data_IF_283435165577
#
_entry.id   IF_283435165577
#
_cell.length_a   1.000
_cell.length_b   1.000
_cell.length_c   1.000
_cell.angle_alpha   90.00
_cell.angle_beta   90.00
_cell.angle_gamma   90.00
#
_symmetry.space_group_name_H-M   'P 1'
#
loop_
_entity.id
_entity.type
_entity.pdbx_description
1 polymer ?
#
# COMPACT_ATOMS: atom_id res chain seq x y z
N UNK A 1 3.45 12.93 19.94
CA UNK A 1 2.91 13.82 18.86
C UNK A 1 2.86 15.17 19.45
N UNK A 2 3.23 16.18 19.19
CA UNK A 2 3.37 17.66 19.15
C UNK A 2 2.07 18.28 19.03
N UNK A 3 1.14 17.82 18.09
CA UNK A 3 -0.08 18.86 17.80
C UNK A 3 -1.09 17.98 18.07
N UNK A 4 -2.42 18.42 18.60
CA UNK A 4 -3.89 17.57 19.26
C UNK A 4 -4.66 18.01 18.38
N UNK A 5 -4.59 18.86 17.32
CA UNK A 5 -5.43 18.66 16.41
C UNK A 5 -5.55 17.73 14.92
N UNK A 6 -4.43 17.25 14.83
CA UNK A 6 -4.42 16.54 13.54
C UNK A 6 -4.99 14.85 14.25
N UNK A 7 -5.18 14.82 15.54
CA UNK A 7 -5.23 13.69 15.87
C UNK A 7 -6.87 13.94 15.58
N UNK A 8 -8.08 14.39 15.59
CA UNK A 8 -9.61 14.62 15.03
C UNK A 8 -9.96 14.28 13.89
N UNK A 9 -8.52 14.65 12.82
CA UNK A 9 -9.10 14.33 11.50
C UNK A 9 -8.83 12.35 11.27
N UNK A 10 -10.25 11.99 10.79
CA UNK A 10 -9.88 10.46 10.72
C UNK A 10 -9.02 10.44 9.48
N UNK A 11 -8.84 11.20 8.21
CA UNK A 11 -7.73 10.86 7.19
C UNK A 11 -6.91 10.92 7.79
N UNK A 12 -6.01 11.44 9.14
CA UNK A 12 -4.54 11.36 9.29
C UNK A 12 -4.34 10.24 10.14
N UNK A 13 -5.65 9.32 10.69
CA UNK A 13 -5.57 8.22 11.38
C UNK A 13 -5.41 7.04 10.52
N UNK A 14 -5.92 7.34 9.44
CA UNK A 14 -5.41 6.47 8.11
C UNK A 14 -4.06 6.12 7.73
N UNK A 15 -3.97 7.55 7.34
CA UNK A 15 -2.43 7.98 6.90
C UNK A 15 -1.47 7.08 8.04
N UNK A 16 -1.36 7.50 9.24
CA UNK A 16 -0.76 6.81 10.08
C UNK A 16 -0.73 5.19 10.12
N UNK A 17 -2.11 4.66 10.04
CA UNK A 17 -2.06 3.55 10.01
C UNK A 17 -1.05 2.92 8.57
N UNK A 18 -1.39 3.63 7.44
CA UNK A 18 -0.48 2.99 6.54
C UNK A 18 0.66 2.95 6.74
N UNK A 19 1.25 3.92 7.25
CA UNK A 19 2.82 3.94 8.14
C UNK A 19 3.42 3.16 9.10
N UNK A 20 2.36 2.65 9.74
CA UNK A 20 3.09 1.04 10.33
C UNK A 20 3.16 0.62 9.26
N UNK A 21 2.39 0.42 8.81
CA UNK A 21 2.43 -0.61 7.66
C UNK A 21 3.69 -0.78 6.56
N UNK A 22 4.11 0.70 6.49
CA UNK A 22 5.17 0.86 5.74
C UNK A 22 6.80 0.86 6.46
N UNK A 23 6.30 0.57 8.16
CA UNK A 23 7.44 0.79 8.85
C UNK A 23 7.07 -0.86 9.10
N UNK A 24 6.52 -2.02 9.01
CA UNK A 24 6.94 -3.22 9.10
C UNK A 24 7.32 -3.89 8.09
N UNK A 25 7.19 -3.65 6.49
CA UNK A 25 7.82 -3.60 5.58
C UNK A 25 8.99 -3.29 5.82
N UNK A 26 9.60 -2.30 6.10
CA UNK A 26 10.73 -1.65 6.08
C UNK A 26 11.94 -2.57 6.79
N UNK A 27 11.34 -3.24 7.81
CA UNK A 27 11.88 -4.00 8.87
C UNK A 27 12.24 -5.29 8.47
N UNK A 28 11.50 -6.26 7.74
CA UNK A 28 11.99 -6.86 7.23
C UNK A 28 12.55 -7.12 5.88
N UNK A 29 12.92 -5.60 5.04
CA UNK A 29 13.64 -5.53 4.32
C UNK A 29 15.38 -5.41 5.04
N UNK A 30 15.07 -4.28 5.65
CA UNK A 30 16.02 -4.53 6.86
C UNK A 30 16.79 -5.37 7.11
N UNK A 31 15.79 -6.44 7.51
CA UNK A 31 16.58 -7.92 7.31
C UNK A 31 17.14 -8.38 6.69
N UNK A 32 16.59 -8.59 5.58
CA UNK A 32 17.07 -9.36 4.39
C UNK A 32 18.02 -8.15 3.83
N UNK A 33 18.57 -6.92 3.98
CA UNK A 33 19.88 -6.43 4.00
C UNK A 33 20.99 -7.22 4.80
N UNK A 34 20.81 -7.31 6.15
CA UNK A 34 21.69 -7.51 6.75
C UNK A 34 22.08 -9.33 6.68
N UNK A 35 20.96 -10.19 6.15
CA UNK A 35 21.37 -11.29 5.68
C UNK A 35 21.87 -11.13 4.62
N UNK A 36 21.64 -10.44 3.53
CA UNK A 36 22.74 -10.51 2.34
C UNK A 36 24.17 -9.72 2.34
N UNK A 37 24.24 -8.98 3.41
CA UNK A 37 25.94 -8.62 3.78
C UNK A 37 26.31 -9.42 4.33
N UNK A 38 25.46 -10.68 5.30
CA UNK A 38 26.36 -11.58 6.20
C UNK A 38 26.65 -12.94 5.72
N UNK A 39 26.04 -12.73 4.60
CA UNK A 39 25.82 -14.57 3.44
C UNK A 39 25.57 -15.66 4.62
N UNK A 40 24.77 -15.08 5.57
CA UNK A 40 24.49 -16.12 6.70
C UNK A 40 23.13 -17.03 6.55
N UNK A 41 23.29 -17.73 7.40
CA UNK A 41 21.52 -19.13 7.59
C UNK A 41 20.93 -18.48 8.49
N UNK A 42 19.49 -17.90 8.45
CA UNK A 42 18.88 -17.51 8.83
C UNK A 42 17.76 -18.50 9.35
N UNK A 43 18.00 -19.26 10.79
CA UNK A 43 16.55 -20.10 10.53
C UNK A 43 15.38 -19.90 9.73
N UNK A 44 15.23 -21.26 9.63
CA UNK A 44 14.17 -21.24 8.77
C UNK A 44 12.09 -20.45 8.94
N UNK A 45 12.38 -20.70 10.32
CA UNK A 45 11.07 -20.15 11.34
C UNK A 45 10.90 -18.62 11.10
N UNK A 46 12.30 -17.99 11.49
CA UNK A 46 13.02 -16.48 11.52
C UNK A 46 12.78 -15.68 10.10
N UNK A 47 13.20 -16.24 9.41
CA UNK A 47 12.82 -15.48 7.72
C UNK A 47 11.26 -16.11 7.01
N UNK A 48 10.86 -16.86 7.87
CA UNK A 48 9.01 -17.09 7.26
C UNK A 48 8.35 -16.47 8.06
N UNK A 49 8.98 -16.00 9.10
CA UNK A 49 8.35 -14.94 9.72
C UNK A 49 8.31 -13.68 8.96
N UNK A 50 9.68 -13.11 9.18
CA UNK A 50 9.84 -12.08 7.93
C UNK A 50 9.61 -11.73 6.83
N UNK A 51 8.95 -12.84 5.84
CA UNK A 51 8.74 -13.06 4.60
C UNK A 51 6.69 -12.78 4.74
N UNK A 52 6.41 -13.35 5.76
CA UNK A 52 5.04 -13.38 6.16
C UNK A 52 4.20 -11.76 6.63
N UNK A 53 5.98 -11.46 7.31
CA UNK A 53 5.14 -9.74 8.14
C UNK A 53 5.69 -8.98 6.41
N UNK A 54 6.69 -9.05 5.86
CA UNK A 54 6.51 -8.07 4.77
C UNK A 54 5.20 -7.82 3.63
N UNK A 55 5.07 -8.77 3.39
CA UNK A 55 3.88 -9.47 2.05
C UNK A 55 2.49 -9.41 3.36
N UNK A 56 2.02 -9.41 4.18
CA UNK A 56 1.15 -9.62 4.94
C UNK A 56 0.70 -7.65 5.34
N UNK A 57 1.99 -7.30 5.91
CA UNK A 57 1.59 -5.30 5.64
C UNK A 57 1.54 -4.73 4.16
N UNK A 58 2.06 -5.29 3.38
CA UNK A 58 1.76 -4.87 1.58
C UNK A 58 0.20 -5.39 1.58
N UNK A 59 -0.06 -6.29 1.62
CA UNK A 59 -1.57 -6.68 1.37
C UNK A 59 -2.27 -5.56 2.51
N UNK A 60 -2.43 -5.06 3.98
CA UNK A 60 -2.92 -4.53 4.42
C UNK A 60 -2.64 -2.71 4.05
N UNK A 61 -1.76 -2.19 3.48
CA UNK A 61 -1.79 -0.94 2.59
C UNK A 61 -2.12 -0.95 1.99
N UNK A 62 -2.81 -2.12 0.87
CA UNK A 62 -3.94 -2.25 -0.26
C UNK A 62 -5.07 -1.29 0.09
N UNK A 63 -5.98 -1.85 0.72
CA UNK A 63 -7.49 -1.81 1.67
C UNK A 63 -7.12 -0.56 1.99
N UNK A 64 -6.04 -0.29 2.81
CA UNK A 64 -6.44 0.59 3.40
C UNK A 64 -5.81 2.51 2.82
N UNK A 65 -5.34 2.44 1.50
CA UNK A 65 -5.45 3.17 0.13
C UNK A 65 -6.70 3.43 0.13
N UNK A 66 -7.49 2.70 -0.34
CA UNK A 66 -8.98 2.51 -0.61
C UNK A 66 -9.89 3.33 0.72
N UNK A 67 -9.96 2.89 1.32
CA UNK A 67 -10.13 3.88 2.72
C UNK A 67 -10.02 5.44 2.72
N UNK A 68 -8.36 5.38 2.92
CA UNK A 68 -8.21 6.80 2.52
C UNK A 68 -9.14 7.57 1.57
N UNK A 69 -9.24 7.06 0.41
CA UNK A 69 -10.06 7.59 -0.79
C UNK A 69 -11.17 7.57 -0.66
N UNK A 70 -12.14 6.56 0.14
CA UNK A 70 -13.31 6.60 0.65
C UNK A 70 -13.45 7.83 1.29
N UNK A 71 -12.52 8.07 2.26
CA UNK A 71 -12.90 8.81 3.40
C UNK A 71 -12.37 10.30 2.94
N UNK A 72 -11.78 11.16 1.47
CA UNK A 72 -11.62 12.02 1.04
C UNK A 72 -12.93 12.11 0.43
N UNK A 73 -13.09 11.56 -0.54
CA UNK A 73 -14.66 11.42 -0.90
C UNK A 73 -15.78 11.84 0.07
N UNK A 74 -15.89 11.29 0.79
CA UNK A 74 -17.05 11.70 2.43
C UNK A 74 -16.58 12.90 2.64
N UNK A 75 -15.61 13.49 2.72
CA UNK A 75 -14.93 14.77 3.33
C UNK A 75 -16.06 16.17 2.38
N UNK A 76 -15.66 15.50 1.00
CA UNK A 76 -16.08 16.01 0.00
C UNK A 76 -18.27 16.56 0.29
N UNK A 77 -18.44 15.05 -0.17
CA UNK A 77 -19.94 14.95 0.35
C UNK A 77 -20.50 15.80 1.67
N UNK A 78 -19.84 15.27 2.91
CA UNK A 78 -20.09 16.37 4.12
C UNK A 78 -20.45 17.50 3.95
N UNK A 79 -18.95 18.50 3.60
CA UNK A 79 -19.03 19.73 2.90
C UNK A 79 -20.07 20.12 2.22
N UNK A 80 -20.52 18.96 1.24
CA UNK A 80 -21.59 19.51 0.24
C UNK A 80 -23.03 19.64 0.96
N UNK A 81 -23.18 18.72 1.38
CA UNK A 81 -24.19 18.12 2.03
C UNK A 81 -24.63 18.79 3.85
N UNK A 82 -24.04 19.66 3.88
CA UNK A 82 -24.18 19.96 5.57
C UNK A 82 -23.93 18.80 6.25
N UNK A 83 -23.97 17.76 5.98
CA UNK A 83 -24.42 16.43 6.59
C UNK A 83 -22.80 15.99 7.64
N UNK A 84 -22.81 15.81 9.04
CA UNK A 84 -21.69 15.37 9.35
C UNK A 84 -21.55 13.60 9.06
N UNK A 85 -20.50 12.99 8.48
CA UNK A 85 -19.96 12.11 8.35
C UNK A 85 -19.85 11.66 9.98
N UNK A 86 -20.46 9.89 9.40
CA UNK A 86 -20.76 9.05 10.79
C UNK A 86 -19.30 8.40 11.04
N UNK A 87 -18.52 9.26 12.05
CA UNK A 87 -17.08 9.17 12.87
C UNK A 87 -16.85 7.79 13.07
N UNK A 88 -17.57 6.71 13.18
CA UNK A 88 -17.64 5.06 13.08
C UNK A 88 -17.16 4.01 11.82
N UNK A 89 -17.70 4.49 10.70
CA UNK A 89 -17.41 4.17 9.22
C UNK A 89 -15.68 3.63 9.05
N UNK A 90 -15.03 4.36 9.31
CA UNK A 90 -13.78 4.64 8.51
C UNK A 90 -12.97 3.47 10.00
N UNK A 91 -12.97 3.84 10.76
CA UNK A 91 -11.96 3.01 12.29
C UNK A 91 -12.50 1.34 11.78
N UNK A 92 -14.01 1.08 11.41
CA UNK A 92 -14.01 -0.07 11.21
C UNK A 92 -13.79 -0.74 9.63
N UNK A 93 -13.39 0.34 9.11
CA UNK A 93 -13.15 0.13 7.74
C UNK A 93 -11.78 -0.12 7.87
N UNK A 94 -10.72 0.68 8.53
CA UNK A 94 -9.37 0.49 8.51
C UNK A 94 -8.56 -0.80 9.37
N UNK A 95 -10.07 -1.28 10.34
CA UNK A 95 -9.92 -2.14 11.46
C UNK A 95 -10.22 -3.65 10.48
N UNK A 96 -10.81 -3.95 9.31
CA UNK A 96 -11.06 -4.70 8.23
C UNK A 96 -10.17 -4.95 7.59
N UNK A 97 -9.37 -3.68 7.04
CA UNK A 97 -8.01 -3.81 6.38
C UNK A 97 -6.91 -4.49 6.65
N UNK A 98 -7.00 -4.41 8.06
CA UNK A 98 -5.92 -4.88 9.50
C UNK A 98 -6.28 -6.74 9.06
N UNK A 99 -7.15 -7.36 9.48
CA UNK A 99 -7.90 -8.40 9.50
C UNK A 99 -7.25 -8.96 8.14
N UNK A 100 -7.88 -8.17 7.25
CA UNK A 100 -7.46 -8.64 5.77
C UNK A 100 -6.22 -8.86 5.48
N UNK A 101 -4.94 -8.12 5.68
CA UNK A 101 -3.68 -8.35 6.05
C UNK A 101 -3.43 -9.59 6.84
N UNK A 102 -3.89 -9.59 8.07
CA UNK A 102 -3.50 -10.34 9.53
C UNK A 102 -4.12 -11.87 8.99
N UNK A 103 -4.81 -11.73 7.94
CA UNK A 103 -5.32 -13.90 7.17
C UNK A 103 -4.06 -14.07 6.51
N UNK A 104 -3.75 -13.30 5.51
CA UNK A 104 -2.86 -13.33 4.89
C UNK A 104 -1.75 -13.71 5.97
N UNK A 105 -1.20 -13.21 6.90
CA UNK A 105 0.14 -13.33 7.52
C UNK A 105 -0.25 -14.64 8.71
N UNK A 106 -1.03 -15.07 9.04
CA UNK A 106 -1.37 -16.57 9.32
C UNK A 106 -1.29 -18.01 8.29
N UNK A 107 -1.56 -17.22 7.04
CA UNK A 107 -1.45 -18.31 6.19
C UNK A 107 0.01 -18.75 5.58
N UNK A 108 0.81 -17.61 5.60
CA UNK A 108 2.15 -17.52 5.46
C UNK A 108 3.01 -18.14 6.24
N UNK A 109 2.28 -18.09 8.06
CA UNK A 109 3.18 -19.06 8.56
C UNK A 109 2.88 -20.64 9.09
N UNK A 110 1.93 -21.16 8.11
CA UNK A 110 1.74 -22.37 7.77
C UNK A 110 2.48 -23.08 7.14
N UNK A 111 2.97 -24.62 7.13
CA UNK A 111 3.36 -25.39 6.05
C UNK A 111 3.04 -25.64 4.95
N UNK A 112 2.39 -25.07 4.54
CA UNK A 112 1.15 -25.38 3.03
C UNK A 112 2.06 -23.85 2.38
N UNK A 113 2.45 -22.71 2.86
CA UNK A 113 2.44 -21.63 1.96
C UNK A 113 3.72 -20.73 3.19
N UNK A 114 4.59 -19.83 2.32
CA UNK A 114 5.74 -19.08 2.63
C UNK A 114 6.12 -18.04 1.67
N UNK A 115 6.60 -16.79 2.31
CA UNK A 115 7.28 -16.16 1.79
C UNK A 115 9.05 -16.35 2.40
N UNK A 116 10.13 -16.66 1.32
CA UNK A 116 10.93 -17.23 1.90
C UNK A 116 12.10 -15.82 0.84
N UNK A 117 13.70 -16.20 1.43
CA UNK A 117 14.14 -15.00 0.92
C UNK A 117 15.48 -15.97 0.04
N UNK A 118 14.82 -15.46 -1.24
CA UNK A 118 16.45 -16.08 -2.11
C UNK A 118 17.38 -15.15 -1.64
N UNK A 119 18.19 -15.89 -1.47
CA UNK A 119 20.04 -15.42 -0.98
C UNK A 119 20.32 -14.94 -2.82
N UNK A 120 20.64 -16.16 -3.54
CA UNK A 120 21.20 -15.92 -4.72
C UNK A 120 20.70 -14.22 -5.76
N UNK A 121 19.04 -14.46 -5.34
CA UNK A 121 18.77 -13.29 -6.05
C UNK A 121 18.27 -12.11 -5.49
N UNK A 122 18.53 -12.00 -4.09
CA UNK A 122 18.39 -10.87 -3.41
C UNK A 122 17.04 -10.47 -2.94
N UNK A 123 15.69 -11.25 -3.17
CA UNK A 123 14.58 -11.14 -4.07
C UNK A 123 13.77 -12.07 -2.40
N UNK A 124 12.47 -11.53 -2.25
CA UNK A 124 11.41 -12.34 -1.44
C UNK A 124 10.76 -13.32 -2.69
N UNK A 125 10.48 -14.83 -2.57
CA UNK A 125 9.78 -15.23 -3.01
C UNK A 125 8.60 -16.05 -2.52
N UNK A 126 7.91 -16.81 -2.77
CA UNK A 126 6.73 -18.15 -3.26
C UNK A 126 7.78 -18.77 -2.54
N UNK A 127 7.36 -19.72 -1.49
CA UNK A 127 8.23 -21.07 -1.30
C UNK A 127 7.19 -21.94 -2.46
N UNK A 128 7.92 -23.10 -2.09
CA UNK A 128 7.45 -24.68 -2.94
C UNK A 128 6.42 -24.97 -2.46
N UNK A 129 5.93 -24.52 -1.56
CA UNK A 129 4.58 -24.67 -0.74
C UNK A 129 3.26 -25.30 -1.73
N UNK A 130 2.42 -25.85 -1.68
CA UNK A 130 1.25 -26.72 -2.73
C UNK A 130 0.10 -25.90 -2.73
N UNK A 131 0.57 -25.00 -1.92
CA UNK A 131 -0.84 -23.63 -2.08
C UNK A 131 -0.04 -22.83 -2.50
N UNK A 132 1.26 -22.19 -2.53
CA UNK A 132 1.61 -20.91 -2.82
C UNK A 132 1.65 -20.55 -3.72
N UNK A 133 1.79 -21.51 -5.07
CA UNK A 133 1.09 -20.65 -6.23
C UNK A 133 -0.33 -20.39 -6.27
N UNK A 134 -1.11 -21.11 -5.31
CA UNK A 134 -2.53 -20.39 -5.43
C UNK A 134 -2.64 -19.21 -5.02
N UNK A 135 -2.20 -18.64 -3.26
CA UNK A 135 -2.30 -17.75 -2.62
C UNK A 135 -1.50 -16.33 -3.32
N UNK A 136 -0.83 -16.93 -4.00
CA UNK A 136 -0.41 -15.62 -4.68
C UNK A 136 -0.77 -15.13 -6.47
N UNK A 137 -1.51 -15.98 -6.50
CA UNK A 137 -2.82 -15.88 -7.50
C UNK A 137 -3.98 -15.10 -7.29
N UNK A 138 -4.43 -15.68 -6.06
CA UNK A 138 -5.87 -14.94 -4.88
C UNK A 138 -5.26 -13.28 -4.56
N UNK A 139 -3.23 -13.47 -4.23
CA UNK A 139 -3.90 -11.76 -4.23
C UNK A 139 -3.19 -11.16 -4.96
N UNK A 140 -3.12 -11.45 -6.22
CA UNK A 140 -3.01 -10.96 -7.65
C UNK A 140 -4.48 -10.27 -7.59
N UNK A 141 -5.45 -10.96 -7.62
CA UNK A 141 -7.10 -10.76 -8.09
C UNK A 141 -7.20 -10.65 -7.20
N UNK A 142 -6.68 -9.95 -5.66
CA UNK A 142 -7.61 -9.56 -4.93
C UNK A 142 -7.05 -7.85 -4.65
N UNK A 143 -6.06 -7.92 -4.82
CA UNK A 143 -5.34 -6.52 -4.90
C UNK A 143 -5.69 -5.72 -6.33
N UNK A 144 -5.63 -6.23 -7.38
CA UNK A 144 -5.62 -5.27 -8.94
C UNK A 144 -7.04 -4.46 -8.55
N UNK A 145 -7.85 -5.33 -8.33
CA UNK A 145 -9.54 -4.66 -8.30
C UNK A 145 -9.46 -3.68 -7.04
N UNK A 146 -8.66 -3.81 -6.07
CA UNK A 146 -8.84 -2.56 -4.87
C UNK A 146 -8.21 -1.61 -5.24
N UNK A 147 -6.92 -1.99 -6.09
CA UNK A 147 -6.12 -1.02 -6.73
C UNK A 147 -6.68 -0.01 -7.33
N UNK A 148 -7.70 -0.88 -8.38
CA UNK A 148 -8.22 -0.19 -9.49
C UNK A 148 -9.78 0.85 -9.09
N UNK A 149 -10.06 0.32 -7.83
CA UNK A 149 -11.37 1.15 -7.22
C UNK A 149 -10.44 2.45 -7.03
N UNK A 150 -9.45 2.07 -6.22
CA UNK A 150 -9.03 3.42 -5.59
C UNK A 150 -9.05 4.23 -6.35
N UNK A 151 -8.03 4.44 -7.62
CA UNK A 151 -8.13 4.85 -8.42
C UNK A 151 -9.25 5.38 -9.12
N UNK A 152 -10.05 4.76 -9.38
CA UNK A 152 -11.40 5.67 -9.85
C UNK A 152 -12.04 6.65 -8.76
N UNK A 153 -12.20 6.46 -7.57
CA UNK A 153 -12.35 6.48 -6.72
C UNK A 153 -11.88 8.18 -6.37
N UNK A 154 -10.84 8.65 -6.54
CA UNK A 154 -9.55 9.70 -6.44
C UNK A 154 -9.98 10.14 -7.82
N UNK A 155 -10.27 9.30 -9.22
CA UNK A 155 -11.15 10.60 -9.97
C UNK A 155 -12.48 11.17 -10.27
N UNK A 156 -13.37 10.09 -9.35
CA UNK A 156 -14.62 10.90 -8.98
C UNK A 156 -14.20 12.10 -8.29
N UNK A 157 -13.26 11.99 -7.29
CA UNK A 157 -13.01 13.14 -6.03
C UNK A 157 -12.59 14.17 -7.36
N UNK A 158 -12.03 14.21 -8.41
CA UNK A 158 -11.57 15.45 -8.61
C UNK A 158 -12.69 15.96 -9.80
N UNK A 159 -13.51 14.83 -10.28
CA UNK A 159 -14.59 14.98 -11.17
C UNK A 159 -15.75 16.27 -10.24
N UNK A 160 -15.93 15.74 -9.21
CA UNK A 160 -16.85 16.18 -7.96
C UNK A 160 -15.71 17.81 -7.85
N UNK A 161 -14.56 18.22 -7.52
CA UNK A 161 -13.79 19.14 -7.25
C UNK A 161 -14.09 20.04 -8.60
N UNK A 162 -13.98 19.77 -9.93
CA UNK A 162 -14.33 20.08 -11.32
C UNK A 162 -15.72 20.66 -11.51
N UNK A 163 -16.34 20.35 -11.35
CA UNK A 163 -17.77 20.43 -11.32
C UNK A 163 -17.86 21.47 -10.42
N UNK A 164 -18.10 21.45 -8.82
CA UNK A 164 -18.43 22.33 -7.86
C UNK A 164 -17.49 23.86 -8.63
N UNK A 165 -16.81 23.96 -9.29
CA UNK A 165 -15.77 25.22 -9.98
C UNK A 165 -16.40 25.95 -10.76
N UNK A 166 -17.06 24.83 -11.85
CA UNK A 166 -17.84 25.13 -12.95
C UNK A 166 -18.71 25.96 -12.52
N UNK A 167 -19.57 25.67 -11.06
CA UNK A 167 -20.95 26.64 -10.70
C UNK A 167 -20.62 27.67 -10.20
N UNK A 168 -19.76 28.56 -10.43
CA UNK A 168 -19.51 30.31 -9.48
C UNK A 168 -19.66 30.30 -8.43
N UNK A 169 -19.90 29.78 -7.44
CA UNK A 169 -20.05 29.42 -5.96
C UNK A 169 -19.05 29.88 -5.23
N UNK A 170 -17.97 29.19 -5.48
CA UNK A 170 -17.11 29.71 -4.30
C UNK A 170 -15.27 29.97 -5.74
N UNK A 171 -14.69 31.32 -4.92
CA UNK A 171 -13.60 31.91 -5.68
C UNK A 171 -12.23 31.28 -5.55
N UNK A 172 -12.21 29.88 -4.61
CA UNK A 172 -11.34 29.54 -4.44
C UNK A 172 -10.68 28.12 -6.16
N UNK A 173 -9.66 28.45 -6.40
CA UNK A 173 -8.88 27.68 -7.30
C UNK A 173 -8.93 26.27 -6.72
N UNK A 174 -9.09 25.46 -7.76
CA UNK A 174 -8.31 24.02 -6.88
C UNK A 174 -6.62 24.94 -5.74
N UNK A 175 -6.92 24.30 -4.41
CA UNK A 175 -5.85 24.88 -4.01
C UNK A 175 -4.78 23.87 -4.56
N UNK A 176 -3.71 24.41 -4.94
CA UNK A 176 -1.94 23.77 -5.39
C UNK A 176 -2.30 22.09 -4.90
N UNK A 177 -2.77 21.99 -3.26
CA UNK A 177 -2.77 20.91 -2.27
C UNK A 177 -3.80 20.12 -3.13
N UNK A 178 -5.39 19.95 -3.61
CA UNK A 178 -5.88 18.79 -4.25
C UNK A 178 -5.04 18.23 -5.64
N UNK A 179 -4.60 19.43 -6.21
CA UNK A 179 -4.03 19.05 -7.84
C UNK A 179 -3.23 18.06 -7.07
N UNK A 180 -2.02 18.28 -6.30
CA UNK A 180 -0.93 17.48 -5.87
C UNK A 180 -1.03 16.40 -5.61
N UNK A 181 -2.40 16.18 -4.21
CA UNK A 181 -3.08 15.20 -3.92
C UNK A 181 -3.47 14.14 -4.94
N UNK A 182 -3.87 14.44 -6.19
CA UNK A 182 -3.72 13.75 -7.40
C UNK A 182 -3.56 13.25 -7.98
N UNK A 183 -1.95 14.03 -8.37
CA UNK A 183 -0.55 13.49 -8.65
C UNK A 183 0.17 13.00 -8.09
N UNK A 184 0.34 12.43 -7.05
CA UNK A 184 0.24 11.64 -5.87
C UNK A 184 -0.07 10.33 -5.98
N UNK A 185 -1.76 10.25 -6.11
CA UNK A 185 -2.17 9.11 -6.01
C UNK A 185 -2.29 8.67 -7.39
N UNK A 186 -2.26 9.05 -8.65
CA UNK A 186 -1.96 8.74 -9.75
C UNK A 186 -0.84 7.63 -10.01
N UNK A 187 0.65 8.88 -9.17
CA UNK A 187 1.51 8.70 -9.09
C UNK A 187 2.21 6.78 -8.40
N UNK A 188 1.27 7.16 -7.01
CA UNK A 188 1.33 6.05 -6.58
C UNK A 188 -0.13 4.65 -6.63
N UNK A 189 -0.70 4.76 -7.35
CA UNK A 189 -1.69 3.70 -7.80
C UNK A 189 -0.81 3.22 -9.01
N UNK A 190 -0.03 3.85 -9.87
CA UNK A 190 0.32 3.12 -11.41
C UNK A 190 1.92 2.53 -11.49
N UNK A 191 2.80 3.10 -9.85
CA UNK A 191 3.39 2.39 -9.54
C UNK A 191 3.49 1.11 -8.63
N UNK A 192 2.02 0.97 -8.01
CA UNK A 192 1.45 -0.24 -7.01
C UNK A 192 1.39 -1.38 -8.40
N UNK A 193 0.56 -0.52 -8.97
CA UNK A 193 0.10 -1.63 -10.39
C UNK A 193 1.05 -2.39 -11.34
N UNK A 194 2.21 -1.78 -11.25
CA UNK A 194 3.59 -1.80 -12.27
C UNK A 194 4.29 -2.91 -11.46
N UNK A 195 4.57 -2.05 -10.00
CA UNK A 195 4.92 -3.50 -9.25
C UNK A 195 4.56 -4.67 -8.93
N UNK A 196 3.06 -4.88 -8.83
CA UNK A 196 2.61 -5.93 -8.99
C UNK A 196 2.42 -6.79 -9.71
N UNK A 197 2.40 -6.05 -11.51
CA UNK A 197 2.41 -6.64 -12.32
C UNK A 197 3.90 -7.31 -12.73
N UNK A 198 4.76 -6.59 -12.38
CA UNK A 198 6.29 -6.95 -12.43
C UNK A 198 7.04 -8.14 -11.55
N UNK A 199 6.02 -8.55 -10.19
CA UNK A 199 6.40 -9.34 -9.16
C UNK A 199 5.48 -10.72 -10.17
N UNK A 200 4.12 -10.76 -10.51
CA UNK A 200 3.23 -11.73 -11.01
C UNK A 200 4.27 -12.61 -12.27
N UNK A 201 4.74 -11.16 -13.32
CA UNK A 201 4.55 -11.42 -14.77
C UNK A 201 5.89 -11.37 -15.06
N UNK A 202 7.14 -11.15 -14.51
CA UNK A 202 8.12 -10.61 -14.67
C UNK A 202 8.86 -10.92 -15.83
N UNK A 203 8.61 -12.65 -15.78
CA UNK A 203 9.21 -13.55 -17.09
C UNK A 203 8.57 -13.24 -18.49
N UNK A 204 7.28 -12.88 -18.72
CA UNK A 204 6.72 -12.43 -19.71
C UNK A 204 7.64 -11.51 -20.83
N UNK A 205 7.73 -10.53 -19.42
CA UNK A 205 8.22 -9.17 -20.29
C UNK A 205 9.69 -8.45 -20.53
N UNK A 206 9.65 -9.09 -19.19
CA UNK A 206 11.32 -8.43 -18.60
C UNK A 206 12.63 -9.87 -18.87
N UNK A 207 13.90 -9.61 -19.55
CA UNK A 207 14.57 -10.49 -19.51
C UNK A 207 15.28 -11.33 -18.57
N UNK A 208 15.42 -12.65 -18.96
CA UNK A 208 15.99 -13.83 -17.63
C UNK A 208 17.23 -13.59 -17.54
N UNK A 209 17.43 -12.11 -16.56
CA UNK A 209 18.25 -11.69 -15.54
C UNK A 209 18.42 -11.73 -14.50
N UNK A 210 19.57 -12.23 -13.81
CA UNK A 210 19.55 -12.31 -12.12
C UNK A 210 19.44 -11.14 -11.66
N UNK A 211 19.39 -9.76 -12.68
CA UNK A 211 19.22 -8.35 -12.31
C UNK A 211 17.39 -7.99 -12.03
N UNK A 212 17.03 -8.98 -13.06
CA UNK A 212 15.55 -8.46 -12.89
C UNK A 212 14.79 -8.56 -11.56
N UNK A 213 14.65 -9.67 -10.42
CA UNK A 213 14.25 -9.46 -9.34
C UNK A 213 14.91 -8.82 -8.90
N UNK A 214 16.08 -8.20 -8.83
CA UNK A 214 16.91 -7.27 -7.51
C UNK A 214 16.30 -5.84 -8.09
N UNK A 215 15.88 -5.62 -9.10
CA UNK A 215 15.38 -4.34 -9.40
C UNK A 215 13.94 -4.32 -8.90
N UNK A 216 13.09 -5.24 -9.09
CA UNK A 216 11.83 -5.46 -8.87
C UNK A 216 11.93 -5.20 -7.15
N UNK A 217 12.74 -5.67 -6.41
CA UNK A 217 12.15 -5.64 -5.10
C UNK A 217 13.03 -4.53 -4.32
N UNK A 218 13.97 -3.83 -5.35
CA UNK A 218 14.50 -2.02 -5.11
C UNK A 218 13.44 -1.17 -5.23
N UNK A 219 13.08 -1.06 -6.49
CA UNK A 219 11.56 -0.79 -6.77
C UNK A 219 10.54 -0.71 -5.95
N UNK A 220 10.10 -2.04 -4.82
CA UNK A 220 9.12 -2.21 -3.55
C UNK A 220 9.53 -1.62 -2.43
N UNK A 221 11.21 -1.82 -2.24
CA UNK A 221 11.52 -1.05 -0.99
C UNK A 221 11.34 0.28 -1.42
N UNK A 222 11.50 0.75 -2.44
CA UNK A 222 11.16 2.53 -2.67
C UNK A 222 9.76 3.13 -2.44
N UNK A 223 8.90 2.02 -2.77
CA UNK A 223 7.27 2.34 -2.27
C UNK A 223 7.22 2.60 -1.06
N UNK A 224 7.69 2.02 0.19
CA UNK A 224 7.52 2.26 1.29
C UNK A 224 8.18 3.72 1.44
N UNK A 225 9.19 4.12 0.63
CA UNK A 225 9.72 5.41 1.22
C UNK A 225 8.86 6.71 0.17
N UNK A 226 7.83 6.39 -0.83
CA UNK A 226 7.53 7.49 -1.64
C UNK A 226 6.10 7.90 -0.69
N UNK A 227 5.65 6.96 0.19
CA UNK A 227 4.30 7.65 1.22
C UNK A 227 4.72 8.86 1.84
N UNK A 228 5.92 8.61 2.61
CA UNK A 228 6.39 9.41 3.75
C UNK A 228 6.74 10.41 2.80
N UNK A 229 7.59 10.46 1.85
CA UNK A 229 8.58 11.60 1.24
C UNK A 229 7.44 12.13 0.96
N UNK A 230 6.46 11.96 0.08
CA UNK A 230 5.07 12.74 -0.57
C UNK A 230 3.94 13.62 0.97
N UNK A 231 3.96 12.92 1.75
CA UNK A 231 3.43 13.57 3.20
C UNK A 231 4.42 14.93 3.62
N UNK A 232 5.81 15.24 3.69
CA UNK A 232 6.38 15.45 4.06
C UNK A 232 6.69 16.75 2.99
N UNK A 233 7.19 16.33 1.64
CA UNK A 233 6.68 17.10 0.44
C UNK A 233 5.94 18.23 0.15
N UNK A 234 4.26 17.28 0.72
CA UNK A 234 3.02 18.46 0.27
C UNK A 234 2.57 19.22 1.87
N UNK A 235 2.90 17.96 2.90
CA UNK A 235 2.18 18.49 4.13
C UNK A 235 2.89 20.51 4.48
N UNK A 236 3.18 21.41 3.96
CA UNK A 236 3.79 22.59 3.50
C UNK A 236 2.61 23.59 3.83
#
# INVERSE_FOLDING_TARGET
MKYPEYRKSTAYKIMFSIGIADCLQTVAHFYSGIITLKNSVSGSYFEKFMGGLINSAWLAVVPQGLVLALNRLDVFRSKQLKQSSDGYIFPILLFLSWIFGGIYFVLYLTDYTGIVYNRSGFYWEYDSGNWSETLGNVEYYTTIPILLATFLIYLLVIGVILMMKKSKTTKSMPGTFEIRLLIQAVFVFIYSVLIVCCWHYFSLFLPDSPWTPVIINIAWISLGALNPSFYLAFNR
#
